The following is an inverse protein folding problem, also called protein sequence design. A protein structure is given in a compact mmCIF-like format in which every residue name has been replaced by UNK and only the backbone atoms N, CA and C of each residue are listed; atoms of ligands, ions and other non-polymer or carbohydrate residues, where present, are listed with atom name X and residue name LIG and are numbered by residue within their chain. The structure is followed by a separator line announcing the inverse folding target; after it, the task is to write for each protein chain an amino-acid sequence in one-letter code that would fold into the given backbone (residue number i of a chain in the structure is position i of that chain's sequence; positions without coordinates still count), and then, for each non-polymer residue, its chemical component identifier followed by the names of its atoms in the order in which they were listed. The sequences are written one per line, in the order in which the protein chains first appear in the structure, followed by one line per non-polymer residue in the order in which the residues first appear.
data_IF_352887067111
#
_entry.id   IF_352887067111
#
_cell.length_a   1.000
_cell.length_b   1.000
_cell.length_c   1.000
_cell.angle_alpha   90.00
_cell.angle_beta   90.00
_cell.angle_gamma   90.00
#
_symmetry.space_group_name_H-M   'P 1'
#
loop_
_entity.id
_entity.type
_entity.pdbx_description
1 polymer ?
#
# COMPACT_ATOMS: atom_id res chain seq x y z
N UNK A 1 -1.88 -2.59 5.64
CA UNK A 1 -3.21 -2.41 4.95
C UNK A 1 -2.86 -1.56 4.31
N UNK A 2 -2.70 -1.29 2.65
CA UNK A 2 -2.28 -0.17 2.02
C UNK A 2 -4.24 0.19 1.59
N UNK A 3 -4.23 1.36 2.27
CA UNK A 3 -5.69 2.14 2.04
C UNK A 3 -5.35 2.79 0.86
N UNK A 4 -6.12 2.81 -0.16
CA UNK A 4 -6.26 3.61 -1.59
C UNK A 4 -7.51 3.67 -1.63
N UNK A 5 -8.25 5.36 -0.97
CA UNK A 5 -9.67 5.71 -0.97
C UNK A 5 -9.33 6.18 -1.84
N UNK A 6 -10.80 6.88 -2.70
CA UNK A 6 -11.54 7.58 -3.43
C UNK A 6 -12.53 8.09 -2.94
N UNK A 7 -13.05 9.46 -3.03
CA UNK A 7 -14.56 9.78 -3.35
C UNK A 7 -15.03 10.49 -3.99
N UNK A 8 -16.12 10.08 -4.64
CA UNK A 8 -16.99 10.67 -5.53
C UNK A 8 -17.71 9.40 -6.69
N UNK A 9 -19.15 9.52 -6.56
CA UNK A 9 -19.74 8.48 -7.68
C UNK A 9 -20.23 9.69 -8.81
N UNK A 10 -20.35 8.73 -10.12
CA UNK A 10 -21.70 9.13 -11.11
C UNK A 10 -21.01 9.78 -12.64
N UNK A 11 -21.28 9.26 -13.92
CA UNK A 11 -21.85 8.18 -14.30
C UNK A 11 -21.48 7.47 -15.49
N UNK A 12 -21.57 5.89 -15.51
CA UNK A 12 -21.13 5.62 -16.90
C UNK A 12 -21.83 6.07 -17.98
N UNK A 13 -21.06 6.55 -18.85
CA UNK A 13 -21.38 5.70 -20.11
C UNK A 13 -19.92 5.91 -21.28
N UNK A 14 -19.35 4.62 -21.54
CA UNK A 14 -18.48 4.80 -22.71
C UNK A 14 -16.72 5.22 -22.10
N UNK A 15 -16.46 4.44 -21.48
CA UNK A 15 -14.75 4.51 -21.00
C UNK A 15 -14.22 4.53 -22.49
N UNK A 16 -12.86 4.97 -22.48
CA UNK A 16 -12.23 5.04 -23.55
C UNK A 16 -11.51 3.97 -23.84
N UNK A 17 -10.47 3.42 -24.71
CA UNK A 17 -10.12 2.00 -24.69
C UNK A 17 -8.85 1.91 -24.01
N UNK A 18 -8.10 2.96 -24.48
CA UNK A 18 -7.22 3.02 -23.27
C UNK A 18 -7.11 3.05 -21.78
N UNK A 19 -8.56 4.08 -21.55
CA UNK A 19 -9.07 3.30 -19.96
C UNK A 19 -9.25 2.01 -19.59
N UNK A 20 -9.62 1.29 -20.24
CA UNK A 20 -10.11 0.39 -20.46
C UNK A 20 -8.63 -0.85 -20.11
N UNK A 21 -7.73 -0.29 -20.59
CA UNK A 21 -6.02 -0.93 -20.90
C UNK A 21 -5.35 -1.03 -19.22
N UNK A 22 -6.00 0.59 -18.80
CA UNK A 22 -5.55 0.95 -18.08
C UNK A 22 -6.12 0.42 -16.54
N UNK A 23 -7.58 0.08 -16.45
CA UNK A 23 -8.37 -0.34 -15.75
C UNK A 23 -7.61 -2.15 -15.61
N UNK A 24 -7.29 -2.80 -16.76
CA UNK A 24 -7.12 -4.26 -16.23
C UNK A 24 -5.78 -4.94 -16.07
N UNK A 25 -4.66 -3.41 -16.09
CA UNK A 25 -3.56 -3.29 -15.70
C UNK A 25 -3.70 -3.22 -14.05
N UNK A 26 -4.81 -1.90 -14.21
CA UNK A 26 -4.78 -2.37 -12.49
C UNK A 26 -5.60 -3.21 -11.80
N UNK A 27 -6.20 -4.31 -12.39
CA UNK A 27 -7.09 -5.33 -11.72
C UNK A 27 -5.78 -6.30 -11.63
N UNK A 28 -5.21 -6.43 -12.49
CA UNK A 28 -3.94 -7.50 -12.71
C UNK A 28 -3.24 -7.62 -11.54
N UNK A 29 -2.27 -6.00 -11.49
CA UNK A 29 -1.65 -5.88 -10.26
C UNK A 29 -2.27 -6.00 -8.67
N UNK A 30 -3.65 -5.62 -8.80
CA UNK A 30 -4.26 -6.21 -7.45
C UNK A 30 -4.19 -7.28 -7.14
N UNK A 31 -5.13 -8.41 -8.43
CA UNK A 31 -4.56 -10.04 -8.11
C UNK A 31 -3.43 -10.51 -7.84
N UNK A 32 -2.29 -9.88 -8.27
CA UNK A 32 -0.49 -10.38 -7.76
C UNK A 32 -0.22 -9.83 -6.37
N UNK A 33 -0.70 -8.81 -6.35
CA UNK A 33 -0.30 -7.83 -4.92
C UNK A 33 -0.98 -8.73 -3.78
N UNK A 34 -2.48 -9.34 -4.13
CA UNK A 34 -3.32 -10.25 -3.21
C UNK A 34 -2.99 -11.36 -2.95
N UNK A 35 -1.97 -12.15 -3.89
CA UNK A 35 -1.59 -13.62 -3.88
C UNK A 35 -0.16 -13.57 -3.05
N UNK A 36 0.83 -12.27 -2.73
CA UNK A 36 1.87 -12.19 -1.91
C UNK A 36 2.20 -11.80 -0.62
N UNK A 37 3.14 -12.31 -0.13
CA UNK A 37 3.04 -11.45 1.23
C UNK A 37 3.86 -10.71 1.34
N UNK A 38 4.65 -10.24 0.67
CA UNK A 38 5.26 -9.03 0.42
C UNK A 38 5.19 -7.94 -0.83
N UNK A 39 4.70 -6.96 -0.37
CA UNK A 39 3.78 -6.21 -1.97
C UNK A 39 5.18 -5.80 -2.71
N UNK A 40 6.46 -5.20 -1.21
CA UNK A 40 7.67 -4.94 -2.30
C UNK A 40 8.01 -5.82 -3.70
N UNK A 41 8.30 -6.85 -3.21
CA UNK A 41 8.70 -7.93 -4.17
C UNK A 41 7.51 -8.08 -4.93
N UNK A 42 6.48 -8.17 -5.19
CA UNK A 42 5.66 -7.79 -5.91
C UNK A 42 5.66 -7.20 -7.24
N UNK A 43 5.66 -5.88 -6.56
CA UNK A 43 5.64 -4.34 -7.50
C UNK A 43 7.21 -4.69 -8.07
N UNK A 44 8.17 -4.83 -7.75
CA UNK A 44 9.48 -5.04 -8.41
C UNK A 44 9.35 -6.15 -9.56
N UNK A 45 9.06 -7.44 -9.58
CA UNK A 45 8.51 -7.94 -10.49
C UNK A 45 7.84 -7.40 -11.60
N UNK A 46 6.52 -6.86 -11.09
CA UNK A 46 5.44 -5.84 -11.98
C UNK A 46 6.30 -5.02 -12.67
N UNK A 47 6.63 -4.30 -12.75
CA UNK A 47 7.60 -2.92 -12.92
C UNK A 47 8.51 -4.27 -13.91
N UNK A 48 9.11 -4.94 -13.73
CA UNK A 48 10.59 -5.86 -14.23
C UNK A 48 9.76 -6.39 -15.46
N UNK A 49 9.03 -7.03 -15.48
CA UNK A 49 7.99 -7.95 -16.29
C UNK A 49 6.91 -6.77 -17.75
N UNK A 50 7.23 -5.30 -17.09
CA UNK A 50 6.79 -4.71 -18.06
C UNK A 50 7.69 -3.67 -18.72
N UNK A 51 8.63 -3.76 -17.95
CA UNK A 51 9.66 -2.58 -18.70
C UNK A 51 9.49 -1.23 -18.03
N UNK A 52 8.73 -0.80 -16.82
CA UNK A 52 8.22 0.44 -16.20
C UNK A 52 9.62 1.16 -15.83
N UNK A 53 10.18 0.21 -15.26
CA UNK A 53 11.81 0.89 -14.89
C UNK A 53 12.72 -0.24 -14.54
N UNK A 54 14.01 -0.07 -14.48
CA UNK A 54 15.24 -1.32 -13.52
C UNK A 54 15.33 -0.70 -12.28
N UNK A 55 16.21 -1.56 -11.24
CA UNK A 55 16.33 -1.36 -10.25
C UNK A 55 15.72 -1.90 -9.26
N UNK A 56 16.05 -1.65 -7.70
CA UNK A 56 15.68 -2.17 -6.82
C UNK A 56 14.56 -1.29 -6.20
N UNK A 57 13.02 -1.75 -5.57
CA UNK A 57 12.16 -0.94 -5.27
C UNK A 57 12.76 -0.47 -3.49
N UNK A 58 12.63 0.78 -3.13
CA UNK A 58 12.93 1.68 -2.08
C UNK A 58 11.99 1.89 -1.86
N UNK A 59 12.00 1.89 0.13
CA UNK A 59 10.85 2.36 0.76
C UNK A 59 11.51 3.64 1.36
N UNK A 60 10.56 4.93 1.38
CA UNK A 60 11.12 6.00 2.22
C UNK A 60 9.90 6.38 2.89
N UNK A 61 10.42 6.40 4.29
CA UNK A 61 9.58 6.89 5.27
C UNK A 61 9.55 8.39 5.55
N UNK A 62 7.84 9.22 5.81
CA UNK A 62 7.73 10.29 6.57
C UNK A 62 8.06 10.65 7.35
N UNK A 63 8.93 11.96 8.20
CA UNK A 63 9.22 11.78 8.99
C UNK A 63 8.22 12.87 10.27
N UNK A 64 7.42 12.99 9.26
CA UNK A 64 6.36 13.68 10.07
C UNK A 64 4.95 13.73 9.51
N UNK A 65 3.99 12.40 9.65
CA UNK A 65 3.40 12.37 8.11
C UNK A 65 2.07 13.02 8.87
N UNK A 66 1.05 13.56 8.18
CA UNK A 66 -0.42 14.13 8.16
C UNK A 66 -0.75 13.29 9.22
N UNK A 67 -1.54 13.59 10.17
CA UNK A 67 -2.33 12.84 10.88
C UNK A 67 -3.54 12.06 9.86
N UNK A 68 -3.09 10.54 10.22
CA UNK A 68 -4.26 9.65 9.48
C UNK A 68 -5.35 9.32 10.16
N UNK A 69 -6.53 9.18 10.13
CA UNK A 69 -7.76 8.63 11.01
C UNK A 69 -8.16 7.18 10.29
N UNK A 70 -7.83 6.54 11.23
CA UNK A 70 -7.98 4.79 10.99
C UNK A 70 -9.86 5.00 11.11
N UNK A 71 -10.35 4.57 9.57
CA UNK A 71 -11.88 4.35 9.37
C UNK A 71 -12.09 3.14 10.53
N UNK A 72 -13.69 2.96 10.51
CA UNK A 72 -14.48 2.27 11.45
C UNK A 72 -13.91 0.49 11.05
N UNK A 73 -14.04 0.28 9.63
CA UNK A 73 -13.80 -1.16 8.97
C UNK A 73 -12.41 -1.81 9.56
N UNK A 74 -11.48 -0.11 9.41
CA UNK A 74 -10.47 -0.87 9.55
C UNK A 74 -9.76 -1.23 10.88
N UNK A 75 -10.64 -0.48 11.70
CA UNK A 75 -10.39 -0.45 13.19
C UNK A 75 -11.27 -1.55 13.64
N UNK A 76 -12.32 -1.74 13.24
CA UNK A 76 -13.55 -3.42 13.96
C UNK A 76 -12.12 -4.39 12.94
N UNK A 77 -11.66 -4.12 12.25
CA UNK A 77 -10.70 -5.59 11.68
C UNK A 77 -9.30 -5.56 12.69
N UNK A 78 -9.33 -4.37 13.13
CA UNK A 78 -8.22 -4.45 14.21
C UNK A 78 -8.49 -5.48 15.41
N UNK A 79 -9.88 -5.38 15.20
CA UNK A 79 -10.45 -6.00 16.67
C UNK A 79 -11.07 -4.77 18.04
N UNK A 80 -11.57 -3.59 17.13
CA UNK A 80 -12.51 -2.56 17.54
C UNK A 80 -11.58 -1.36 18.75
N UNK A 81 -10.54 -1.66 19.51
CA UNK A 81 -10.13 -0.94 19.73
C UNK A 81 -8.02 -0.61 19.19
N UNK A 82 -8.33 0.30 18.67
CA UNK A 82 -6.69 1.21 17.86
C UNK A 82 -6.41 1.75 19.06
N UNK A 83 -6.35 1.99 19.87
CA UNK A 83 -5.39 2.22 21.17
C UNK A 83 -4.06 1.81 21.33
N UNK A 84 -3.38 2.48 21.60
CA UNK A 84 -1.71 1.80 21.22
C UNK A 84 -1.11 1.48 19.91
N UNK A 85 -2.14 2.30 19.08
CA UNK A 85 -1.15 1.58 17.26
C UNK A 85 -0.63 2.91 17.55
N UNK A 86 0.46 2.96 16.17
CA UNK A 86 1.50 3.87 15.97
C UNK A 86 0.84 3.90 14.14
N UNK A 87 0.74 5.08 13.09
CA UNK A 87 1.22 5.18 12.82
C UNK A 87 2.77 6.03 12.11
N UNK A 88 2.18 5.05 10.96
CA UNK A 88 3.98 5.02 9.54
C UNK A 88 3.40 5.18 8.50
N UNK A 89 3.61 6.52 7.80
CA UNK A 89 3.71 6.63 5.92
C UNK A 89 4.88 6.43 5.61
N UNK A 90 4.93 5.69 4.08
CA UNK A 90 5.71 5.42 3.53
C UNK A 90 5.41 5.87 2.15
N UNK A 91 6.48 6.23 1.16
CA UNK A 91 6.74 6.03 -0.40
C UNK A 91 7.43 4.21 -0.74
N UNK A 92 6.40 4.15 -1.26
CA UNK A 92 7.42 2.68 -2.24
C UNK A 92 7.66 3.20 -3.33
N UNK A 93 9.03 3.05 -4.04
CA UNK A 93 9.54 3.87 -5.25
C UNK A 93 10.32 3.10 -5.95
N UNK A 94 10.31 2.96 -7.38
CA UNK A 94 11.13 2.55 -8.49
C UNK A 94 11.75 3.62 -8.73
N UNK A 95 13.15 3.83 -8.18
CA UNK A 95 14.49 4.78 -8.55
C UNK A 95 13.14 6.31 -8.32
N UNK A 96 13.00 6.95 -9.24
CA UNK A 96 12.61 8.32 -9.22
C UNK A 96 10.62 8.39 -8.76
N UNK A 97 10.20 7.09 -9.33
CA UNK A 97 9.14 6.97 -9.30
C UNK A 97 8.13 6.60 -8.03
N UNK A 98 7.13 7.04 -7.48
CA UNK A 98 5.95 6.72 -6.43
C UNK A 98 5.38 5.55 -6.98
N UNK A 99 5.78 4.11 -6.86
CA UNK A 99 4.40 3.57 -6.95
C UNK A 99 3.23 2.73 -6.12
N UNK A 100 3.71 3.20 -4.82
CA UNK A 100 2.42 3.31 -3.79
C UNK A 100 2.54 4.62 -2.18
N UNK A 101 1.63 5.28 -2.32
CA UNK A 101 1.60 5.30 -0.84
C UNK A 101 0.73 4.87 0.24
N UNK A 102 1.43 4.47 1.35
CA UNK A 102 0.94 3.38 2.29
C UNK A 102 1.00 3.99 3.29
N UNK A 103 0.06 4.02 4.24
CA UNK A 103 0.05 4.21 5.81
C UNK A 103 -0.16 3.09 6.49
N UNK A 104 0.67 2.59 7.39
CA UNK A 104 1.16 1.42 8.35
C UNK A 104 0.51 1.74 9.92
N UNK A 105 -0.84 1.20 10.31
CA UNK A 105 -1.16 1.28 11.53
C UNK A 105 -0.70 -0.02 12.11
N UNK A 106 0.36 0.10 13.25
CA UNK A 106 0.59 -1.24 14.34
C UNK A 106 0.61 -0.48 15.64
N UNK A 107 0.45 -2.25 15.96
CA UNK A 107 0.88 -2.17 17.78
C UNK A 107 2.06 -2.25 18.18
N UNK A 108 2.88 -1.34 18.37
CA UNK A 108 4.39 -1.02 18.99
C UNK A 108 4.63 -2.23 20.01
N UNK A 109 3.87 -2.55 20.76
CA UNK A 109 4.08 -2.96 22.32
C UNK A 109 4.01 -4.51 21.75
N UNK A 110 3.94 -4.67 20.54
CA UNK A 110 3.95 -6.08 19.77
C UNK A 110 5.16 -6.24 19.23
N UNK A 111 5.97 -5.50 19.14
CA UNK A 111 6.83 -5.90 18.40
C UNK A 111 8.34 -5.52 19.46
N UNK A 112 9.58 -6.55 18.76
CA UNK A 112 10.58 -6.18 20.05
C UNK A 112 11.64 -4.71 19.42
N UNK A 113 12.11 -4.77 20.26
CA UNK A 113 12.94 -2.49 20.14
C UNK A 113 14.06 -3.17 18.94
N UNK A 114 14.52 -4.74 18.45
CA UNK A 114 15.15 -4.02 17.26
C UNK A 114 14.08 -4.15 16.08
N UNK A 115 12.93 -4.75 16.03
CA UNK A 115 11.64 -4.12 14.91
C UNK A 115 11.27 -2.51 14.87
N UNK A 116 11.41 -2.01 16.41
CA UNK A 116 10.89 -0.95 16.36
C UNK A 116 11.87 -0.07 15.84
N UNK A 117 13.32 -0.26 15.60
CA UNK A 117 14.17 0.41 15.79
C UNK A 117 14.35 0.33 14.07
N UNK A 118 14.24 -0.90 13.17
CA UNK A 118 14.61 -1.06 12.13
C UNK A 118 13.26 0.06 11.41
N UNK A 119 12.38 -0.10 12.19
CA UNK A 119 10.86 0.63 11.21
C UNK A 119 11.29 2.40 11.84
N UNK A 120 11.97 2.84 12.29
CA UNK A 120 12.33 3.88 12.78
C UNK A 120 13.54 4.44 11.20
N UNK A 121 13.56 3.77 10.67
CA UNK A 121 14.00 4.12 9.30
C UNK A 121 13.26 3.59 7.64
N UNK A 122 13.79 3.48 7.05
CA UNK A 122 13.30 3.60 5.45
C UNK A 122 13.33 1.47 5.54
N UNK A 123 13.13 0.77 6.30
CA UNK A 123 13.23 -0.79 6.36
C UNK A 123 11.93 -0.72 5.75
N UNK A 124 11.47 -1.54 4.70
CA UNK A 124 10.13 -1.99 4.53
C UNK A 124 9.55 -2.70 5.59
N UNK A 125 8.08 -3.22 6.13
CA UNK A 125 6.94 -3.14 7.29
C UNK A 125 7.58 -4.83 7.03
N UNK A 126 7.11 -5.57 6.13
CA UNK A 126 7.05 -6.95 6.60
C UNK A 126 8.01 -7.41 6.33
N UNK A 127 9.29 -7.19 6.07
CA UNK A 127 10.86 -7.23 6.81
C UNK A 127 11.21 -6.91 7.82
N UNK A 128 10.40 -5.83 8.16
CA UNK A 128 11.08 -6.08 10.02
C UNK A 128 10.46 -6.51 10.65
N UNK A 129 9.37 -7.04 10.16
CA UNK A 129 8.86 -8.27 11.44
C UNK A 129 8.58 -9.46 10.36
N UNK A 130 9.65 -10.08 9.31
CA UNK A 130 9.59 -11.00 9.29
C UNK A 130 9.57 -12.56 10.15
N UNK A 131 10.43 -12.08 11.04
CA UNK A 131 10.74 -13.33 12.25
C UNK A 131 9.10 -13.86 12.67
N UNK A 132 8.36 -12.76 12.93
CA UNK A 132 6.80 -13.35 13.54
C UNK A 132 6.26 -13.91 12.67
N UNK A 133 6.49 -14.19 11.43
CA UNK A 133 5.81 -15.06 10.54
C UNK A 133 4.59 -14.70 9.80
N UNK A 134 4.15 -13.45 10.25
CA UNK A 134 3.15 -12.82 10.06
C UNK A 134 2.54 -13.63 8.76
N UNK A 135 0.90 -13.81 9.28
CA UNK A 135 -0.28 -13.78 8.19
C UNK A 135 -0.94 -12.57 7.90
N UNK A 136 -1.09 -12.49 6.65
CA UNK A 136 -1.73 -11.47 5.88
C UNK A 136 -3.37 -11.94 5.43
N UNK A 137 -4.22 -11.09 5.96
CA UNK A 137 -5.86 -11.31 5.99
C UNK A 137 -6.19 -9.70 5.20
N UNK A 138 -6.57 -9.78 4.13
CA UNK A 138 -7.11 -8.61 3.27
C UNK A 138 -8.66 -8.35 3.75
N UNK A 139 -8.90 -7.03 3.89
CA UNK A 139 -10.38 -6.83 4.56
C UNK A 139 -11.27 -5.78 3.26
N UNK A 140 -10.69 -5.11 2.46
CA UNK A 140 -10.94 -4.21 1.48
C UNK A 140 -10.12 -4.27 0.64
N UNK A 141 -10.31 -4.44 -0.97
CA UNK A 141 -9.85 -4.08 -1.92
C UNK A 141 -10.81 -3.27 -3.23
N UNK A 142 -9.87 -2.20 -3.59
CA UNK A 142 -11.02 -0.97 -4.64
C UNK A 142 -9.80 -0.53 -5.72
N UNK A 143 -10.15 -0.90 -7.26
CA UNK A 143 -9.30 -0.74 -8.09
C UNK A 143 -10.16 0.87 -8.77
N UNK A 144 -9.33 2.09 -8.30
CA UNK A 144 -9.80 3.25 -8.56
C UNK A 144 -10.52 3.54 -9.92
N UNK A 145 -11.67 4.16 -10.63
CA UNK A 145 -12.27 4.22 -11.84
C UNK A 145 -10.66 5.49 -12.64
N UNK A 146 -10.74 4.84 -13.99
CA UNK A 146 -9.32 5.89 -14.95
C UNK A 146 -9.50 7.05 -14.35
N UNK A 147 -10.79 7.75 -14.28
CA UNK A 147 -11.17 9.28 -14.03
C UNK A 147 -10.28 9.88 -12.65
N UNK A 148 -10.17 9.14 -11.84
CA UNK A 148 -9.89 9.67 -10.69
C UNK A 148 -8.41 9.70 -10.53
N UNK A 149 -8.06 8.94 -11.39
CA UNK A 149 -5.88 9.20 -11.32
C UNK A 149 -5.59 10.22 -12.42
N UNK A 150 -6.64 10.79 -12.87
CA UNK A 150 -5.75 11.99 -14.02
C UNK A 150 -5.84 13.17 -13.01
N UNK A 151 -6.44 13.68 -11.74
CA UNK A 151 -6.74 14.48 -10.85
C UNK A 151 -5.87 14.78 -9.66
N UNK A 152 -4.69 13.55 -9.72
CA UNK A 152 -3.24 13.44 -8.72
C UNK A 152 -2.09 13.67 -9.62
N UNK A 153 -1.97 14.11 -10.66
CA UNK A 153 -0.66 14.43 -11.40
C UNK A 153 -0.48 15.87 -11.53
#
# INVERSE_FOLDING_TARGET
MVQVVVPGVLPSDSLQPESLHGVRAAEALSSRLLLTQLATRALEDWCCARGLGSGRITVRRHDQPAPAVLDPDSRAALGGDARGTTLRRVDIRLGGIVLVDAVNWYFADRLTAAMRERLCGDTPFGEAISDLKPRRRTFHVSVAPPDVVEAAT
#
